data_IF_485214711530
#
_entry.id   IF_485214711530
#
_cell.length_a   1.000
_cell.length_b   1.000
_cell.length_c   1.000
_cell.angle_alpha   90.00
_cell.angle_beta   90.00
_cell.angle_gamma   90.00
#
_symmetry.space_group_name_H-M   'P 1'
#
loop_
_entity.id
_entity.type
_entity.pdbx_description
1 polymer ?
2 non-polymer ?
3 water ?
#
# COMPACT_ATOMS: atom_id res chain seq x y z
N UNK A 6 2.76 30.73 -1.30
CA UNK A 6 4.09 30.28 -1.74
C UNK A 6 4.44 30.89 -3.08
N UNK A 7 5.68 31.36 -3.24
CA UNK A 7 6.05 31.95 -4.52
C UNK A 7 6.21 30.92 -5.64
N UNK A 8 6.21 29.61 -5.34
CA UNK A 8 6.21 28.61 -6.40
C UNK A 8 4.81 28.14 -6.79
N UNK A 9 3.79 28.46 -5.99
CA UNK A 9 2.48 27.84 -6.17
C UNK A 9 1.83 28.30 -7.46
N UNK A 10 1.29 27.36 -8.23
CA UNK A 10 0.60 27.71 -9.46
C UNK A 10 -0.35 26.58 -9.84
N UNK A 11 -1.61 26.94 -10.12
CA UNK A 11 -2.64 25.99 -10.54
C UNK A 11 -2.82 24.84 -9.54
N UNK A 12 -2.62 25.11 -8.24
CA UNK A 12 -2.62 24.06 -7.22
C UNK A 12 -3.75 24.36 -6.23
N UNK A 13 -4.85 23.63 -6.37
CA UNK A 13 -6.05 23.97 -5.62
C UNK A 13 -5.91 23.56 -4.15
N UNK A 14 -6.38 24.39 -3.21
CA UNK A 14 -6.38 23.98 -1.79
C UNK A 14 -7.00 22.62 -1.52
N UNK A 15 -8.04 22.22 -2.27
CA UNK A 15 -8.61 20.89 -2.08
C UNK A 15 -7.60 19.81 -2.44
N UNK A 16 -6.85 20.01 -3.53
CA UNK A 16 -5.84 19.04 -3.94
C UNK A 16 -4.74 18.92 -2.89
N UNK A 17 -4.27 20.05 -2.37
CA UNK A 17 -3.31 20.08 -1.26
C UNK A 17 -3.81 19.27 -0.06
N UNK A 18 -5.06 19.51 0.36
CA UNK A 18 -5.64 18.75 1.46
C UNK A 18 -5.73 17.27 1.13
N UNK A 19 -6.17 16.94 -0.09
CA UNK A 19 -6.30 15.54 -0.47
C UNK A 19 -4.95 14.84 -0.53
N UNK A 20 -3.90 15.57 -0.91
CA UNK A 20 -2.56 15.01 -0.88
C UNK A 20 -2.15 14.70 0.55
N UNK A 21 -2.44 15.61 1.49
CA UNK A 21 -2.12 15.32 2.89
C UNK A 21 -2.86 14.08 3.39
N UNK A 22 -4.12 13.88 2.97
CA UNK A 22 -4.82 12.67 3.37
C UNK A 22 -4.17 11.43 2.77
N UNK A 23 -3.75 11.51 1.50
CA UNK A 23 -3.13 10.35 0.86
C UNK A 23 -1.80 10.01 1.51
N UNK A 24 -1.04 11.03 1.93
CA UNK A 24 0.21 10.77 2.65
C UNK A 24 -0.06 9.93 3.89
N UNK A 25 -1.06 10.32 4.67
CA UNK A 25 -1.39 9.54 5.86
C UNK A 25 -1.79 8.12 5.49
N UNK A 26 -2.60 7.96 4.44
CA UNK A 26 -3.04 6.62 4.06
C UNK A 26 -1.87 5.76 3.59
N UNK A 27 -0.92 6.33 2.83
CA UNK A 27 0.21 5.50 2.39
C UNK A 27 1.12 5.15 3.56
N UNK A 28 1.28 6.07 4.53
CA UNK A 28 2.01 5.74 5.74
C UNK A 28 1.29 4.64 6.53
N UNK A 29 -0.03 4.74 6.63
CA UNK A 29 -0.80 3.69 7.30
C UNK A 29 -0.59 2.34 6.61
N UNK A 30 -0.67 2.31 5.28
CA UNK A 30 -0.49 1.04 4.57
C UNK A 30 0.90 0.48 4.80
N UNK A 31 1.90 1.36 4.84
CA UNK A 31 3.26 0.95 5.20
C UNK A 31 3.29 0.28 6.57
N UNK A 32 2.53 0.82 7.53
CA UNK A 32 2.51 0.30 8.90
C UNK A 32 1.84 -1.06 8.96
N UNK A 33 0.71 -1.22 8.25
CA UNK A 33 0.03 -2.51 8.15
C UNK A 33 0.99 -3.57 7.63
N UNK A 34 1.70 -3.25 6.55
CA UNK A 34 2.65 -4.20 5.97
C UNK A 34 3.80 -4.50 6.92
N UNK A 35 4.28 -3.49 7.65
CA UNK A 35 5.32 -3.77 8.64
C UNK A 35 4.80 -4.73 9.71
N UNK A 36 3.57 -4.52 10.16
CA UNK A 36 2.96 -5.42 11.13
C UNK A 36 2.90 -6.84 10.58
N UNK A 37 2.44 -6.98 9.34
CA UNK A 37 2.38 -8.30 8.72
C UNK A 37 3.76 -8.93 8.61
N UNK A 38 4.76 -8.14 8.19
CA UNK A 38 6.11 -8.67 8.04
C UNK A 38 6.59 -9.36 9.32
N UNK A 39 6.41 -8.70 10.47
CA UNK A 39 6.91 -9.27 11.71
C UNK A 39 5.97 -10.30 12.33
N UNK A 40 4.72 -10.38 11.87
CA UNK A 40 3.90 -11.53 12.24
C UNK A 40 4.51 -12.82 11.70
N UNK A 41 5.03 -12.79 10.47
CA UNK A 41 5.53 -14.02 9.87
C UNK A 41 6.90 -14.44 10.36
N UNK A 42 7.58 -13.62 11.17
CA UNK A 42 8.81 -14.06 11.80
C UNK A 42 8.61 -14.45 13.27
N UNK A 43 7.37 -14.53 13.74
CA UNK A 43 7.09 -15.18 15.01
C UNK A 43 7.55 -16.64 14.98
N UNK A 44 7.99 -17.13 16.14
CA UNK A 44 8.44 -18.51 16.23
C UNK A 44 7.32 -19.50 15.93
N UNK A 45 6.07 -19.11 16.14
CA UNK A 45 4.93 -19.97 15.87
C UNK A 45 4.27 -19.66 14.53
N UNK A 46 4.98 -18.98 13.64
CA UNK A 46 4.52 -18.77 12.27
C UNK A 46 5.67 -19.11 11.34
N UNK A 47 6.77 -18.35 11.47
CA UNK A 47 8.07 -18.71 10.90
C UNK A 47 7.99 -19.00 9.40
N UNK A 48 7.45 -18.04 8.65
CA UNK A 48 7.42 -18.09 7.19
C UNK A 48 8.24 -16.90 6.72
N UNK A 49 9.55 -17.10 6.60
CA UNK A 49 10.47 -15.96 6.45
C UNK A 49 10.32 -15.27 5.10
N UNK A 50 9.86 -15.98 4.06
CA UNK A 50 9.68 -15.29 2.78
C UNK A 50 8.36 -14.52 2.73
N UNK A 51 7.31 -14.98 3.44
CA UNK A 51 6.18 -14.09 3.68
C UNK A 51 6.65 -12.83 4.39
N UNK A 52 7.51 -13.00 5.39
CA UNK A 52 8.04 -11.85 6.13
C UNK A 52 8.75 -10.89 5.19
N UNK A 53 9.68 -11.40 4.38
CA UNK A 53 10.39 -10.56 3.41
C UNK A 53 9.43 -9.91 2.43
N UNK A 54 8.43 -10.67 1.96
CA UNK A 54 7.49 -10.14 0.97
C UNK A 54 6.75 -8.93 1.51
N UNK A 55 6.20 -9.04 2.72
CA UNK A 55 5.44 -7.92 3.26
C UNK A 55 6.36 -6.78 3.68
N UNK A 56 7.60 -7.07 4.08
CA UNK A 56 8.53 -5.97 4.38
C UNK A 56 8.81 -5.15 3.12
N UNK A 57 8.95 -5.83 1.98
CA UNK A 57 9.14 -5.14 0.71
C UNK A 57 7.91 -4.31 0.36
N UNK A 58 6.71 -4.88 0.51
CA UNK A 58 5.48 -4.10 0.35
C UNK A 58 5.50 -2.85 1.22
N UNK A 59 5.94 -2.98 2.47
CA UNK A 59 6.00 -1.84 3.38
C UNK A 59 6.94 -0.76 2.88
N UNK A 60 8.13 -1.14 2.40
CA UNK A 60 9.07 -0.16 1.87
C UNK A 60 8.50 0.56 0.66
N UNK A 61 7.84 -0.17 -0.23
CA UNK A 61 7.22 0.45 -1.40
C UNK A 61 6.20 1.51 -1.00
N UNK A 62 5.41 1.24 0.04
CA UNK A 62 4.41 2.21 0.46
C UNK A 62 5.06 3.42 1.13
N UNK A 63 6.13 3.20 1.88
CA UNK A 63 6.89 4.31 2.44
C UNK A 63 7.45 5.20 1.33
N UNK A 64 8.00 4.59 0.28
CA UNK A 64 8.52 5.38 -0.83
C UNK A 64 7.42 6.22 -1.47
N UNK A 65 6.23 5.64 -1.68
CA UNK A 65 5.13 6.39 -2.27
C UNK A 65 4.64 7.50 -1.35
N UNK A 66 4.65 7.26 -0.04
CA UNK A 66 4.29 8.32 0.90
C UNK A 66 5.27 9.49 0.80
N UNK A 67 6.57 9.19 0.80
CA UNK A 67 7.57 10.24 0.69
C UNK A 67 7.48 10.98 -0.63
N UNK A 68 7.16 10.28 -1.71
CA UNK A 68 7.05 10.95 -3.00
C UNK A 68 5.87 11.91 -3.01
N UNK A 69 4.81 11.60 -2.27
CA UNK A 69 3.71 12.55 -2.14
C UNK A 69 4.11 13.76 -1.30
N UNK A 70 4.90 13.54 -0.26
CA UNK A 70 5.44 14.65 0.51
C UNK A 70 6.33 15.52 -0.35
N UNK A 71 7.18 14.91 -1.18
CA UNK A 71 7.98 15.70 -2.11
C UNK A 71 7.08 16.50 -3.05
N UNK A 72 6.03 15.86 -3.56
CA UNK A 72 5.11 16.54 -4.47
C UNK A 72 4.50 17.78 -3.82
N UNK A 73 4.04 17.64 -2.57
CA UNK A 73 3.48 18.77 -1.84
C UNK A 73 4.45 19.94 -1.83
N UNK A 74 5.72 19.67 -1.51
CA UNK A 74 6.72 20.74 -1.49
C UNK A 74 6.99 21.28 -2.89
N UNK A 75 7.06 20.39 -3.89
CA UNK A 75 7.33 20.84 -5.25
C UNK A 75 6.29 21.84 -5.73
N UNK A 76 5.03 21.61 -5.37
CA UNK A 76 3.91 22.45 -5.80
C UNK A 76 3.66 23.64 -4.88
N UNK A 77 4.40 23.76 -3.78
CA UNK A 77 4.15 24.84 -2.85
C UNK A 77 3.06 24.57 -1.83
N UNK A 78 2.58 23.34 -1.74
CA UNK A 78 1.69 22.99 -0.66
C UNK A 78 2.46 22.82 0.63
N UNK A 79 1.72 22.60 1.70
CA UNK A 79 2.33 22.46 3.02
C UNK A 79 1.90 21.13 3.63
N UNK A 80 2.88 20.29 3.93
CA UNK A 80 2.63 18.99 4.53
C UNK A 80 2.01 19.17 5.90
N UNK A 81 0.89 18.49 6.15
CA UNK A 81 0.29 18.42 7.48
C UNK A 81 0.16 16.95 7.84
N UNK A 82 0.97 16.50 8.78
CA UNK A 82 0.97 15.10 9.20
C UNK A 82 -0.10 14.87 10.24
N UNK A 83 -0.58 13.63 10.30
CA UNK A 83 -1.55 13.20 11.29
C UNK A 83 -1.05 11.88 11.88
N UNK A 84 -1.65 11.47 13.01
CA UNK A 84 -1.32 10.16 13.58
C UNK A 84 -1.40 9.08 12.51
N UNK A 85 -0.48 8.12 12.58
CA UNK A 85 -0.56 6.92 11.75
C UNK A 85 -1.26 5.86 12.59
N UNK A 86 -2.48 5.50 12.21
CA UNK A 86 -3.27 4.58 13.02
C UNK A 86 -2.62 3.21 13.05
N UNK A 87 -2.74 2.53 14.18
CA UNK A 87 -2.23 1.17 14.23
C UNK A 87 -3.06 0.27 13.32
N UNK A 88 -2.48 -0.82 12.82
CA UNK A 88 -3.27 -1.75 11.99
C UNK A 88 -4.40 -2.38 12.78
N UNK A 89 -5.34 -2.98 12.04
CA UNK A 89 -6.53 -3.58 12.63
C UNK A 89 -6.22 -4.78 13.52
N UNK A 90 -5.14 -5.51 13.22
CA UNK A 90 -4.78 -6.72 13.96
C UNK A 90 -3.29 -6.72 14.22
N UNK A 91 -2.88 -7.35 15.33
CA UNK A 91 -1.47 -7.73 15.46
C UNK A 91 -1.23 -9.17 15.04
N UNK A 92 -2.25 -10.01 15.20
CA UNK A 92 -2.21 -11.42 14.83
C UNK A 92 -2.90 -11.56 13.48
N UNK A 93 -2.13 -11.84 12.43
CA UNK A 93 -2.69 -11.87 11.09
C UNK A 93 -3.17 -13.26 10.68
N UNK A 94 -3.15 -14.22 11.61
CA UNK A 94 -3.86 -15.49 11.53
C UNK A 94 -3.24 -16.52 10.58
N UNK A 95 -2.87 -16.12 9.36
CA UNK A 95 -2.31 -17.07 8.41
C UNK A 95 -1.74 -16.32 7.22
N UNK A 96 -0.91 -17.02 6.45
CA UNK A 96 -0.44 -16.45 5.19
C UNK A 96 -1.58 -16.02 4.29
N UNK A 97 -2.61 -16.86 4.17
CA UNK A 97 -3.75 -16.52 3.31
C UNK A 97 -4.50 -15.31 3.84
N UNK A 98 -4.76 -15.27 5.15
CA UNK A 98 -5.49 -14.14 5.71
C UNK A 98 -4.72 -12.85 5.49
N UNK A 99 -3.39 -12.88 5.65
CA UNK A 99 -2.59 -11.68 5.44
C UNK A 99 -2.65 -11.24 3.98
N UNK A 100 -2.53 -12.18 3.04
CA UNK A 100 -2.61 -11.82 1.62
C UNK A 100 -3.97 -11.23 1.27
N UNK A 101 -5.04 -11.79 1.84
CA UNK A 101 -6.36 -11.22 1.59
C UNK A 101 -6.50 -9.85 2.24
N UNK A 102 -5.93 -9.67 3.43
CA UNK A 102 -5.95 -8.35 4.03
C UNK A 102 -5.18 -7.34 3.21
N UNK A 103 -4.02 -7.74 2.69
CA UNK A 103 -3.23 -6.86 1.83
C UNK A 103 -4.00 -6.48 0.56
N UNK A 104 -4.67 -7.46 -0.06
CA UNK A 104 -5.46 -7.17 -1.26
C UNK A 104 -6.53 -6.12 -0.96
N UNK A 105 -7.26 -6.30 0.15
CA UNK A 105 -8.28 -5.33 0.52
C UNK A 105 -7.67 -3.96 0.81
N UNK A 106 -6.54 -3.95 1.52
CA UNK A 106 -5.83 -2.70 1.79
C UNK A 106 -5.47 -1.98 0.50
N UNK A 107 -4.92 -2.71 -0.47
CA UNK A 107 -4.48 -2.04 -1.69
C UNK A 107 -5.65 -1.53 -2.52
N UNK A 108 -6.77 -2.26 -2.53
CA UNK A 108 -7.95 -1.75 -3.23
C UNK A 108 -8.46 -0.48 -2.57
N UNK A 109 -8.37 -0.39 -1.24
CA UNK A 109 -8.76 0.84 -0.57
C UNK A 109 -7.80 1.98 -0.91
N UNK A 110 -6.50 1.70 -0.90
CA UNK A 110 -5.52 2.69 -1.30
C UNK A 110 -5.75 3.10 -2.75
N UNK A 111 -6.00 2.12 -3.62
CA UNK A 111 -6.27 2.42 -5.02
C UNK A 111 -7.50 3.30 -5.17
N UNK A 112 -8.57 3.00 -4.44
CA UNK A 112 -9.76 3.83 -4.53
C UNK A 112 -9.46 5.28 -4.14
N UNK A 113 -8.65 5.46 -3.09
CA UNK A 113 -8.29 6.82 -2.68
C UNK A 113 -7.49 7.53 -3.77
N UNK A 114 -6.54 6.82 -4.39
CA UNK A 114 -5.75 7.42 -5.46
C UNK A 114 -6.63 7.81 -6.64
N UNK A 115 -7.58 6.95 -7.01
CA UNK A 115 -8.47 7.25 -8.12
C UNK A 115 -9.34 8.46 -7.80
N UNK A 116 -9.81 8.56 -6.56
CA UNK A 116 -10.56 9.75 -6.16
C UNK A 116 -9.67 10.99 -6.18
N UNK A 117 -8.40 10.85 -5.79
CA UNK A 117 -7.46 11.96 -5.91
C UNK A 117 -7.26 12.36 -7.37
N UNK A 118 -7.19 11.38 -8.27
CA UNK A 118 -7.04 11.69 -9.68
C UNK A 118 -8.28 12.40 -10.21
N UNK A 119 -9.47 11.96 -9.78
CA UNK A 119 -10.70 12.62 -10.22
C UNK A 119 -10.75 14.06 -9.73
N UNK A 120 -10.26 14.30 -8.51
CA UNK A 120 -10.18 15.67 -8.01
C UNK A 120 -9.23 16.51 -8.85
N UNK A 121 -8.03 15.98 -9.11
CA UNK A 121 -7.08 16.68 -9.97
C UNK A 121 -7.70 17.04 -11.31
N UNK A 122 -8.43 16.09 -11.92
CA UNK A 122 -9.11 16.36 -13.18
C UNK A 122 -10.16 17.45 -13.02
N UNK A 123 -10.96 17.39 -11.95
CA UNK A 123 -11.99 18.40 -11.72
C UNK A 123 -11.37 19.79 -11.58
N UNK A 124 -10.21 19.88 -10.94
CA UNK A 124 -9.57 21.15 -10.69
C UNK A 124 -8.64 21.57 -11.82
N UNK A 125 -8.62 20.81 -12.91
CA UNK A 125 -7.78 21.09 -14.05
C UNK A 125 -6.30 21.12 -13.71
N UNK A 126 -5.84 20.11 -12.96
CA UNK A 126 -4.46 20.01 -12.53
C UNK A 126 -3.80 18.83 -13.24
N UNK A 127 -3.35 19.02 -14.48
CA UNK A 127 -2.77 17.89 -15.22
C UNK A 127 -1.43 17.44 -14.67
N UNK A 128 -0.67 18.33 -14.04
CA UNK A 128 0.57 17.90 -13.40
C UNK A 128 0.30 16.88 -12.31
N UNK A 129 -0.70 17.15 -11.47
CA UNK A 129 -1.07 16.20 -10.43
C UNK A 129 -1.62 14.91 -11.03
N UNK A 130 -2.48 15.02 -12.05
CA UNK A 130 -3.00 13.82 -12.70
C UNK A 130 -1.89 12.95 -13.25
N UNK A 131 -0.94 13.56 -13.96
CA UNK A 131 0.17 12.79 -14.51
C UNK A 131 1.03 12.17 -13.42
N UNK A 132 1.27 12.90 -12.33
CA UNK A 132 2.06 12.35 -11.22
C UNK A 132 1.44 11.06 -10.69
N UNK A 133 0.13 11.07 -10.49
CA UNK A 133 -0.58 9.88 -10.03
C UNK A 133 -0.52 8.76 -11.06
N UNK A 134 -0.75 9.08 -12.33
CA UNK A 134 -0.69 8.06 -13.38
C UNK A 134 0.70 7.46 -13.49
N UNK A 135 1.72 8.31 -13.45
CA UNK A 135 3.08 7.84 -13.70
C UNK A 135 3.62 7.02 -12.53
N UNK A 136 3.36 7.43 -11.29
CA UNK A 136 4.01 6.77 -10.17
C UNK A 136 3.08 5.93 -9.30
N UNK A 137 1.76 6.07 -9.42
CA UNK A 137 0.87 5.42 -8.46
C UNK A 137 -0.10 4.44 -9.10
N UNK A 138 -0.81 4.84 -10.16
CA UNK A 138 -1.96 4.04 -10.59
C UNK A 138 -1.54 2.70 -11.19
N UNK A 139 -0.51 2.68 -12.05
CA UNK A 139 -0.14 1.37 -12.59
C UNK A 139 0.62 0.53 -11.58
N UNK A 140 1.40 1.15 -10.70
CA UNK A 140 2.01 0.38 -9.62
C UNK A 140 0.94 -0.28 -8.76
N UNK A 141 -0.15 0.43 -8.46
CA UNK A 141 -1.24 -0.16 -7.67
C UNK A 141 -1.88 -1.33 -8.40
N UNK A 142 -2.15 -1.18 -9.70
CA UNK A 142 -2.75 -2.28 -10.46
C UNK A 142 -1.84 -3.50 -10.45
N UNK A 143 -0.53 -3.29 -10.64
CA UNK A 143 0.39 -4.42 -10.63
C UNK A 143 0.38 -5.13 -9.28
N UNK A 144 0.40 -4.36 -8.18
CA UNK A 144 0.43 -4.98 -6.85
C UNK A 144 -0.86 -5.72 -6.55
N UNK A 145 -2.00 -5.14 -6.92
CA UNK A 145 -3.28 -5.81 -6.69
C UNK A 145 -3.35 -7.11 -7.48
N UNK A 146 -2.92 -7.08 -8.74
CA UNK A 146 -2.88 -8.28 -9.55
C UNK A 146 -2.02 -9.35 -8.90
N UNK A 147 -0.82 -8.97 -8.43
CA UNK A 147 0.07 -9.94 -7.80
C UNK A 147 -0.55 -10.54 -6.54
N UNK A 148 -1.16 -9.69 -5.71
CA UNK A 148 -1.84 -10.20 -4.52
C UNK A 148 -2.99 -11.12 -4.90
N UNK A 149 -3.73 -10.79 -5.97
CA UNK A 149 -4.76 -11.69 -6.45
C UNK A 149 -4.21 -13.05 -6.85
N UNK A 150 -3.10 -13.05 -7.60
CA UNK A 150 -2.42 -14.29 -7.95
C UNK A 150 -2.09 -15.10 -6.71
N UNK A 151 -1.51 -14.44 -5.70
CA UNK A 151 -1.05 -15.15 -4.51
C UNK A 151 -2.24 -15.73 -3.74
N UNK A 152 -3.30 -14.94 -3.57
CA UNK A 152 -4.51 -15.43 -2.92
C UNK A 152 -5.06 -16.65 -3.65
N UNK A 153 -5.15 -16.57 -4.98
CA UNK A 153 -5.67 -17.71 -5.74
C UNK A 153 -4.85 -18.97 -5.46
N UNK A 154 -3.53 -18.88 -5.59
CA UNK A 154 -2.69 -20.06 -5.41
C UNK A 154 -2.79 -20.60 -3.99
N UNK A 155 -2.75 -19.71 -2.99
CA UNK A 155 -2.90 -20.17 -1.61
C UNK A 155 -4.22 -20.91 -1.40
N UNK A 156 -5.32 -20.33 -1.89
CA UNK A 156 -6.62 -20.99 -1.74
C UNK A 156 -6.60 -22.35 -2.42
N UNK A 157 -6.13 -22.39 -3.67
CA UNK A 157 -6.13 -23.65 -4.41
C UNK A 157 -5.28 -24.70 -3.71
N UNK A 158 -4.13 -24.30 -3.15
CA UNK A 158 -3.26 -25.23 -2.44
C UNK A 158 -3.85 -25.73 -1.12
N UNK A 159 -4.93 -25.13 -0.64
CA UNK A 159 -5.55 -25.57 0.60
C UNK A 159 -5.21 -24.76 1.83
N UNK A 160 -4.56 -23.61 1.69
CA UNK A 160 -4.30 -22.74 2.84
C UNK A 160 -5.63 -22.24 3.43
N UNK A 161 -5.68 -22.01 4.76
CA UNK A 161 -4.59 -22.15 5.72
C UNK A 161 -4.49 -23.52 6.38
N UNK A 162 -5.51 -24.37 6.21
CA UNK A 162 -5.58 -25.60 6.99
C UNK A 162 -4.64 -26.70 6.48
N UNK A 163 -4.36 -26.75 5.18
CA UNK A 163 -3.46 -27.78 4.68
C UNK A 163 -2.03 -27.46 5.10
N UNK A 164 -1.38 -28.41 5.78
CA UNK A 164 -0.12 -28.12 6.44
C UNK A 164 1.01 -27.75 5.51
N UNK A 165 1.01 -28.28 4.29
CA UNK A 165 2.10 -28.00 3.36
C UNK A 165 1.90 -26.71 2.58
N UNK A 166 0.68 -26.17 2.54
CA UNK A 166 0.35 -25.12 1.57
C UNK A 166 1.19 -23.86 1.79
N UNK A 167 1.04 -23.22 2.95
CA UNK A 167 1.77 -21.96 3.16
C UNK A 167 3.28 -22.20 3.19
N UNK A 168 3.71 -23.33 3.76
CA UNK A 168 5.14 -23.67 3.73
C UNK A 168 5.67 -23.73 2.31
N UNK A 169 4.97 -24.45 1.43
CA UNK A 169 5.45 -24.60 0.06
C UNK A 169 5.34 -23.29 -0.71
N UNK A 170 4.27 -22.52 -0.48
CA UNK A 170 4.13 -21.24 -1.16
C UNK A 170 5.24 -20.28 -0.73
N UNK A 171 5.54 -20.26 0.57
CA UNK A 171 6.65 -19.45 1.09
C UNK A 171 7.96 -19.77 0.38
N UNK A 172 8.23 -21.06 0.17
CA UNK A 172 9.54 -21.41 -0.34
C UNK A 172 9.62 -21.32 -1.86
N UNK A 173 8.51 -21.49 -2.57
CA UNK A 173 8.54 -21.50 -4.03
C UNK A 173 8.15 -20.15 -4.63
N UNK A 174 6.95 -19.66 -4.33
CA UNK A 174 6.55 -18.39 -4.92
C UNK A 174 7.30 -17.23 -4.29
N UNK A 175 7.34 -17.17 -2.96
CA UNK A 175 7.95 -16.02 -2.30
C UNK A 175 9.45 -16.16 -2.10
N UNK A 176 10.03 -17.31 -2.42
CA UNK A 176 11.47 -17.47 -2.39
C UNK A 176 12.16 -16.90 -3.62
X LIG B 1 1.04 3.58 -0.08
X LIG C 1 5.89 -0.04 -4.53
#
# INVERSE_FOLDING_TARGET
PAAGPSRVRQNFHPDSEAAINRQINLCLYASYVYLSMAYYFSRDDVALNNFSRYFLHQSRCCTEHAEKLMRLQNQRGGRIRLQDIKKPEQDDWESGLHAMEGALLLEKNVNQSLLELHALASDKGDPHLGDFLETYYLNEQVKSIKELGDHVHNLVKMGAPDAGLAEYLFDTHTLGNENKQN
AU AU
AU AU
#
